data_IF_119100382687
#
_entry.id   IF_119100382687
#
_cell.length_a   1.000
_cell.length_b   1.000
_cell.length_c   1.000
_cell.angle_alpha   90.00
_cell.angle_beta   90.00
_cell.angle_gamma   90.00
#
_symmetry.space_group_name_H-M   'P 1'
#
loop_
_entity.id
_entity.type
_entity.pdbx_description
1 polymer ?
#
# COMPACT_ATOMS: atom_id res chain seq x y z
N UNK A 1 -9.49 -4.69 36.87
CA UNK A 1 -9.12 -4.79 35.75
C UNK A 1 -7.94 -4.43 35.50
N UNK A 2 -6.66 -4.45 34.90
CA UNK A 2 -5.45 -3.72 34.05
C UNK A 2 -6.14 -3.76 32.48
N UNK A 3 -6.76 -2.77 31.57
CA UNK A 3 -7.28 -2.77 30.40
C UNK A 3 -5.94 -3.97 29.54
N UNK A 4 -6.54 -4.69 28.96
CA UNK A 4 -5.52 -5.50 28.10
C UNK A 4 -4.50 -4.32 27.87
N UNK A 5 -3.68 -4.69 26.99
CA UNK A 5 -2.75 -4.16 26.21
C UNK A 5 -3.29 -3.65 24.83
N UNK A 6 -4.05 -4.76 24.51
CA UNK A 6 -4.97 -4.77 23.17
C UNK A 6 -6.14 -3.09 22.97
N UNK A 7 -6.38 -3.03 24.60
CA UNK A 7 -6.97 -1.81 24.19
C UNK A 7 -7.13 -0.31 24.72
N UNK A 8 -5.50 -0.32 24.87
CA UNK A 8 -4.95 1.06 24.56
C UNK A 8 -4.98 1.39 23.38
N UNK A 9 -5.90 2.80 23.47
CA UNK A 9 -6.44 4.07 22.31
C UNK A 9 -4.70 3.98 21.29
N UNK A 10 -4.77 3.47 20.32
CA UNK A 10 -3.57 3.73 19.21
C UNK A 10 -4.04 4.47 18.40
N UNK A 11 -3.69 5.47 18.39
CA UNK A 11 -3.57 7.01 17.31
C UNK A 11 -2.50 6.25 15.83
N UNK A 12 -3.10 6.47 15.07
CA UNK A 12 -2.05 5.97 13.65
C UNK A 12 -1.07 7.34 13.64
N UNK A 13 0.18 6.73 13.45
CA UNK A 13 1.67 7.47 13.44
C UNK A 13 1.81 8.26 12.07
N UNK A 14 1.03 9.23 11.70
CA UNK A 14 1.28 9.50 10.45
C UNK A 14 2.70 10.53 10.16
N UNK A 15 3.11 9.97 8.89
CA UNK A 15 4.57 10.21 8.78
C UNK A 15 5.52 9.64 9.45
N UNK A 16 5.51 8.99 10.01
CA UNK A 16 6.43 7.99 11.15
C UNK A 16 6.01 6.73 10.83
N UNK A 17 5.09 6.37 10.85
CA UNK A 17 4.56 4.68 10.66
C UNK A 17 3.24 4.16 10.03
N UNK A 18 2.73 4.93 9.33
CA UNK A 18 1.63 4.45 9.13
C UNK A 18 1.59 3.53 7.35
N UNK A 19 0.76 2.69 7.13
CA UNK A 19 0.45 2.37 5.68
C UNK A 19 0.86 3.57 4.55
N UNK A 20 0.61 4.87 5.01
CA UNK A 20 0.59 6.15 4.06
C UNK A 20 1.92 5.97 3.82
N UNK A 21 3.17 5.66 4.80
CA UNK A 21 4.39 6.13 4.34
C UNK A 21 5.00 5.08 3.86
N UNK A 22 4.23 4.19 3.82
CA UNK A 22 5.05 2.60 2.93
C UNK A 22 5.39 3.18 1.86
N UNK A 23 4.48 3.47 0.65
CA UNK A 23 4.99 3.86 -0.75
C UNK A 23 5.78 5.48 -0.83
N UNK A 24 5.95 6.07 -0.34
CA UNK A 24 6.76 7.18 -0.34
C UNK A 24 7.86 6.96 0.19
N UNK A 25 8.04 5.78 1.08
CA UNK A 25 9.47 5.21 1.85
C UNK A 25 10.33 4.60 0.29
N UNK A 26 9.33 3.88 -0.43
CA UNK A 26 9.74 3.04 -1.37
C UNK A 26 10.17 3.89 -2.71
N UNK A 27 9.28 5.18 -2.77
CA UNK A 27 9.76 6.24 -3.89
C UNK A 27 11.14 6.99 -3.47
N UNK A 28 11.16 7.14 -2.00
CA UNK A 28 12.40 7.95 -1.68
C UNK A 28 13.56 6.80 -1.83
N UNK A 29 13.35 5.10 -1.58
CA UNK A 29 14.74 4.57 -1.86
C UNK A 29 14.97 4.19 -3.01
N UNK A 30 13.46 4.58 -4.32
CA UNK A 30 14.24 4.34 -5.44
C UNK A 30 14.83 5.36 -5.67
N UNK A 31 15.01 7.02 -5.36
CA UNK A 31 15.45 8.26 -5.76
C UNK A 31 14.70 9.29 -6.16
N UNK A 32 13.16 8.32 -6.31
CA UNK A 32 11.76 9.54 -6.52
C UNK A 32 11.71 10.61 -5.69
N UNK A 33 12.21 12.22 -6.31
CA UNK A 33 11.90 13.45 -5.56
C UNK A 33 10.67 13.21 -4.82
N UNK A 34 10.70 13.43 -3.27
CA UNK A 34 9.60 13.68 -2.25
C UNK A 34 8.95 14.78 -2.34
N UNK A 35 8.17 15.36 -1.70
CA UNK A 35 7.35 16.44 -1.28
C UNK A 35 8.15 17.17 -0.23
N UNK A 36 8.77 18.53 0.11
CA UNK A 36 8.92 18.86 0.97
C UNK A 36 8.47 18.37 2.33
N UNK A 37 9.47 18.23 3.43
CA UNK A 37 9.05 17.53 4.84
C UNK A 37 8.35 16.10 4.69
N UNK A 38 8.41 15.16 3.71
CA UNK A 38 8.13 14.14 3.54
C UNK A 38 9.72 13.54 3.91
N UNK A 39 9.26 12.46 5.22
CA UNK A 39 10.05 11.27 5.57
C UNK A 39 9.82 10.22 4.97
N UNK A 40 10.91 9.65 4.73
CA UNK A 40 11.20 8.19 4.30
C UNK A 40 11.62 7.21 5.77
N UNK A 41 10.24 7.47 6.35
CA UNK A 41 10.36 6.84 8.01
C UNK A 41 10.44 5.59 8.34
N UNK A 42 10.41 4.54 7.20
CA UNK A 42 9.90 3.09 7.86
C UNK A 42 12.24 2.89 7.60
N UNK A 43 12.90 3.09 7.07
CA UNK A 43 13.90 2.35 6.76
C UNK A 43 15.04 2.31 7.85
N UNK A 44 15.64 1.65 8.33
CA UNK A 44 17.06 2.05 9.46
C UNK A 44 17.64 2.94 8.47
N UNK A 45 18.61 3.70 8.84
CA UNK A 45 19.04 4.68 8.26
C UNK A 45 18.75 5.97 7.15
N UNK A 46 17.13 5.40 7.30
CA UNK A 46 16.64 6.42 6.31
C UNK A 46 17.00 5.97 4.98
N UNK A 47 16.76 7.25 3.84
CA UNK A 47 16.87 7.38 2.25
C UNK A 47 18.10 8.44 1.96
N UNK A 48 18.15 9.17 3.06
CA UNK A 48 19.56 10.52 2.86
C UNK A 48 20.87 9.73 3.05
N UNK A 49 21.64 10.16 2.10
CA UNK A 49 23.18 10.49 2.65
C UNK A 49 24.02 8.69 2.40
N UNK A 50 23.01 8.16 1.49
CA UNK A 50 24.12 6.45 1.49
C UNK A 50 24.31 5.81 2.33
N UNK A 51 23.97 4.66 2.95
CA UNK A 51 24.75 3.53 3.25
C UNK A 51 23.12 3.40 4.03
N UNK A 52 21.71 3.51 3.50
CA UNK A 52 20.35 2.86 3.74
C UNK A 52 20.44 1.52 3.77
N UNK A 53 19.12 1.34 4.32
CA UNK A 53 19.03 -0.41 3.94
C UNK A 53 18.52 -0.54 2.57
N UNK A 54 18.45 -0.18 1.93
CA UNK A 54 17.61 -0.30 0.63
C UNK A 54 18.93 1.11 -0.27
N UNK A 55 20.11 1.23 -0.05
CA UNK A 55 20.85 2.29 -0.60
C UNK A 55 21.44 1.16 -1.76
N UNK A 56 21.23 2.15 -2.91
CA UNK A 56 21.43 1.78 -4.33
C UNK A 56 20.27 0.75 -4.75
N UNK A 57 19.48 0.25 -4.21
CA UNK A 57 18.42 -0.12 -4.84
C UNK A 57 17.54 0.17 -5.69
N UNK A 58 17.37 -0.72 -6.99
CA UNK A 58 16.69 0.26 -8.02
C UNK A 58 14.90 -0.96 -9.03
N UNK A 59 14.99 -1.46 -7.52
CA UNK A 59 13.42 -2.32 -8.03
C UNK A 59 12.74 -2.89 -7.01
N UNK A 60 12.03 -2.23 -6.44
CA UNK A 60 11.18 -2.74 -5.12
C UNK A 60 9.33 -3.27 -5.13
N UNK A 61 9.11 -4.23 -4.67
CA UNK A 61 8.14 -4.60 -4.48
C UNK A 61 7.57 -4.31 -3.72
N UNK A 62 6.27 -3.97 -3.20
CA UNK A 62 5.35 -3.39 -1.65
C UNK A 62 4.21 -4.95 -2.25
N UNK A 63 4.38 -5.99 -1.37
CA UNK A 63 3.32 -7.19 -1.34
C UNK A 63 2.12 -6.79 0.21
N UNK A 64 1.05 -6.31 -0.35
CA UNK A 64 0.13 -6.45 0.56
C UNK A 64 -0.21 -7.70 0.78
N UNK A 65 -0.97 -8.22 2.16
CA UNK A 65 -1.27 -9.25 2.87
C UNK A 65 -3.18 -8.53 3.07
N UNK A 66 -4.10 -8.92 2.83
CA UNK A 66 -5.30 -8.10 3.24
C UNK A 66 -5.74 -8.84 4.82
N UNK A 67 -5.72 -8.26 5.59
CA UNK A 67 -6.32 -8.48 6.92
C UNK A 67 -5.19 -9.04 7.76
N UNK A 68 -3.56 -9.31 7.54
CA UNK A 68 -2.76 -9.97 7.40
C UNK A 68 -2.32 -8.74 8.86
N UNK A 69 -2.79 -8.74 10.15
CA UNK A 69 -2.35 -7.46 11.19
C UNK A 69 -0.90 -8.08 11.97
N UNK A 70 -0.21 -7.36 12.49
CA UNK A 70 0.80 -7.30 12.81
C UNK A 70 0.89 -8.40 14.52
N UNK A 71 -0.29 -8.66 15.30
CA UNK A 71 0.02 -9.41 16.02
C UNK A 71 -0.70 -10.94 15.54
N UNK A 72 -0.96 -11.74 14.52
CA UNK A 72 -1.45 -12.35 13.87
C UNK A 72 -0.07 -13.41 13.28
N UNK A 73 1.33 -12.66 13.33
CA UNK A 73 2.81 -12.58 13.31
C UNK A 73 3.52 -13.97 13.58
N UNK A 74 3.14 -13.65 15.26
CA UNK A 74 3.42 -14.99 16.08
C UNK A 74 2.75 -16.40 15.45
N UNK A 75 1.73 -16.16 15.52
CA UNK A 75 0.69 -17.17 14.94
C UNK A 75 1.41 -18.09 13.90
N UNK A 76 1.29 -17.12 12.61
CA UNK A 76 1.73 -17.50 11.39
C UNK A 76 2.97 -17.95 11.43
N UNK A 77 4.16 -17.70 12.42
CA UNK A 77 5.72 -18.00 12.12
C UNK A 77 5.65 -19.62 12.43
N UNK A 78 4.40 -19.95 13.42
CA UNK A 78 4.22 -21.57 13.59
C UNK A 78 4.10 -22.14 12.37
N UNK A 79 3.47 -21.50 11.55
CA UNK A 79 2.56 -22.15 10.22
C UNK A 79 3.42 -22.14 9.35
N UNK A 80 4.78 -21.00 9.06
CA UNK A 80 5.46 -20.91 7.74
C UNK A 80 6.63 -20.52 8.12
N UNK A 81 7.70 -21.04 8.15
CA UNK A 81 9.13 -21.08 7.99
C UNK A 81 10.11 -19.65 7.54
N UNK A 82 9.08 -19.15 6.47
CA UNK A 82 9.24 -17.60 6.02
C UNK A 82 9.00 -16.73 6.79
N UNK A 83 7.97 -16.57 7.33
CA UNK A 83 7.27 -15.80 8.51
C UNK A 83 7.95 -16.04 9.51
N UNK A 84 8.50 -17.29 10.18
CA UNK A 84 8.98 -17.69 11.49
C UNK A 84 10.52 -16.97 11.27
N UNK A 85 11.55 -17.12 10.00
CA UNK A 85 12.92 -15.84 9.97
C UNK A 85 12.11 -14.77 9.57
N UNK A 86 10.99 -14.01 9.35
CA UNK A 86 11.01 -12.66 9.61
C UNK A 86 10.45 -12.19 11.06
N UNK A 87 9.43 -13.16 11.51
CA UNK A 87 9.40 -12.86 13.01
C UNK A 87 11.11 -12.90 13.76
N UNK A 88 11.79 -13.62 13.40
CA UNK A 88 13.16 -13.70 14.59
C UNK A 88 14.04 -12.73 13.52
N UNK A 89 13.96 -12.19 13.05
CA UNK A 89 14.86 -11.29 12.23
C UNK A 89 15.97 -11.54 11.70
N UNK A 90 15.58 -13.20 11.08
CA UNK A 90 16.58 -14.09 10.20
C UNK A 90 16.76 -13.50 8.70
N UNK A 91 15.44 -12.76 8.34
CA UNK A 91 14.90 -12.50 7.07
C UNK A 91 14.15 -11.08 7.04
N UNK A 92 15.34 -10.31 6.39
CA UNK A 92 14.83 -8.78 6.61
C UNK A 92 14.84 -8.05 8.11
N UNK A 93 13.79 -7.18 8.31
CA UNK A 93 13.81 -6.19 9.04
C UNK A 93 12.37 -5.91 9.20
N UNK A 94 12.07 -6.25 10.83
CA UNK A 94 10.24 -5.94 10.70
C UNK A 94 10.39 -4.72 11.82
N UNK A 95 9.63 -4.03 10.70
CA UNK A 95 9.15 -2.41 11.55
C UNK A 95 7.39 -2.82 11.79
N UNK A 96 7.10 -2.55 13.15
CA UNK A 96 5.38 -2.49 13.36
C UNK A 96 4.99 -1.57 12.95
N UNK A 97 3.90 -1.10 11.77
CA UNK A 97 3.15 0.04 11.56
C UNK A 97 1.74 0.27 12.24
N UNK A 98 1.05 1.41 12.01
CA UNK A 98 -0.05 1.50 12.17
C UNK A 98 -1.25 1.67 10.91
N UNK A 99 -1.98 0.78 11.06
CA UNK A 99 -3.55 1.33 10.08
C UNK A 99 -3.86 2.40 10.11
N UNK A 100 -4.44 3.03 8.89
CA UNK A 100 -5.07 4.36 9.25
C UNK A 100 -6.63 4.43 9.75
N UNK A 101 -7.60 5.19 10.08
CA UNK A 101 -8.16 5.44 10.78
C UNK A 101 -9.51 6.15 9.71
N UNK A 102 -10.39 5.31 9.20
CA UNK A 102 -10.72 4.05 9.62
C UNK A 102 -10.04 2.99 8.82
N UNK A 103 -9.98 1.82 9.83
CA UNK A 103 -9.23 0.93 9.66
C UNK A 103 -9.80 -0.08 8.43
N UNK A 104 -10.23 0.52 7.08
CA UNK A 104 -10.94 -0.51 6.58
C UNK A 104 -10.51 -0.40 5.00
N UNK A 105 -10.65 -1.70 4.32
CA UNK A 105 -9.90 -2.01 2.67
C UNK A 105 -9.48 -0.95 2.12
N UNK A 106 -11.19 -0.17 1.56
CA UNK A 106 -10.40 1.29 0.48
C UNK A 106 -10.15 1.98 1.14
N UNK A 107 -10.07 2.41 2.48
CA UNK A 107 -9.75 3.50 3.16
C UNK A 107 -8.01 3.38 3.03
N UNK A 108 -7.43 2.49 3.76
CA UNK A 108 -5.90 1.11 3.71
C UNK A 108 -5.82 1.15 2.08
N UNK A 109 -5.88 0.93 1.10
CA UNK A 109 -5.73 0.94 0.17
C UNK A 109 -5.66 2.04 -0.44
N UNK A 110 -6.23 3.38 -0.19
CA UNK A 110 -5.92 4.63 -1.04
C UNK A 110 -5.00 5.13 -0.22
N UNK A 111 -5.05 5.04 1.01
CA UNK A 111 -3.94 5.69 2.25
C UNK A 111 -2.33 5.17 1.38
N UNK A 112 -2.48 3.83 1.73
CA UNK A 112 -1.13 3.57 1.04
C UNK A 112 -0.11 3.50 -0.66
N UNK A 113 -1.76 3.48 -1.72
CA UNK A 113 -1.92 3.81 -2.82
C UNK A 113 -1.18 5.32 -3.39
N UNK A 114 -1.38 6.31 -2.69
CA UNK A 114 -1.50 7.61 -2.57
C UNK A 114 -0.32 8.58 -2.22
N UNK A 115 -0.22 7.43 -1.05
CA UNK A 115 1.07 7.90 0.20
C UNK A 115 0.32 9.03 0.74
N UNK A 116 -1.05 9.32 1.77
CA UNK A 116 -1.76 9.80 2.52
C UNK A 116 -2.65 9.76 3.04
N UNK A 117 -2.72 10.55 4.61
CA UNK A 117 -3.90 10.12 5.52
C UNK A 117 -5.30 10.02 4.36
N UNK A 118 -6.08 9.64 5.22
CA UNK A 118 -8.12 9.86 4.61
C UNK A 118 -8.20 10.99 4.60
N UNK A 119 -8.09 11.58 5.37
CA UNK A 119 -8.45 13.24 5.05
C UNK A 119 -7.99 13.77 3.74
N UNK A 120 -6.71 13.31 3.03
CA UNK A 120 -6.41 14.12 2.18
C UNK A 120 -6.77 13.61 0.45
N UNK A 121 -6.97 12.06 0.84
CA UNK A 121 -6.98 11.43 -0.24
C UNK A 121 -8.86 11.38 -0.47
N UNK A 122 -9.21 11.68 0.49
CA UNK A 122 -10.71 11.85 -0.11
C UNK A 122 -11.88 10.07 0.28
N UNK A 123 -10.74 8.94 0.13
CA UNK A 123 -11.55 7.99 0.39
C UNK A 123 -11.51 7.46 2.19
N UNK A 124 -12.91 7.81 2.50
CA UNK A 124 -12.92 7.89 4.46
C UNK A 124 -14.15 7.35 5.00
N UNK A 125 -14.09 6.14 4.04
CA UNK A 125 -15.36 5.25 4.49
C UNK A 125 -15.45 3.96 3.54
N UNK A 126 -16.43 2.82 4.00
CA UNK A 126 -16.39 1.87 2.82
C UNK A 126 -17.91 2.40 1.87
N UNK A 127 -18.97 2.95 2.58
CA UNK A 127 -19.83 3.64 2.24
C UNK A 127 -19.90 4.86 2.23
N UNK A 128 -19.99 5.96 1.25
CA UNK A 128 -20.30 7.30 1.86
C UNK A 128 -21.16 7.94 1.02
N UNK A 129 -21.50 8.93 1.41
CA UNK A 129 -22.78 9.74 0.45
C UNK A 129 -22.20 11.03 0.09
N UNK A 130 -22.29 11.19 -1.61
CA UNK A 130 -22.14 12.12 -2.49
C UNK A 130 -22.39 13.74 -2.56
N UNK A 131 -21.34 14.51 -1.69
CA UNK A 131 -22.08 15.50 -1.36
C UNK A 131 -23.56 16.05 -2.53
N UNK A 132 -22.48 16.26 -3.66
CA UNK A 132 -23.95 16.94 -4.75
C UNK A 132 -24.97 16.30 -4.95
N UNK A 133 -25.36 14.73 -5.06
CA UNK A 133 -26.04 14.51 -5.68
C UNK A 133 -27.10 13.33 -4.20
N UNK A 134 -26.43 13.10 -3.58
CA UNK A 134 -26.84 12.60 -1.89
C UNK A 134 -27.02 11.07 -1.61
N UNK A 135 -26.47 10.73 -3.47
CA UNK A 135 -26.47 9.21 -3.17
C UNK A 135 -25.57 8.68 -2.59
N UNK A 136 -25.38 7.31 -2.53
CA UNK A 136 -24.45 6.40 -2.06
C UNK A 136 -23.48 6.08 -2.98
N UNK A 137 -21.98 5.88 -2.55
CA UNK A 137 -20.51 5.22 -3.13
C UNK A 137 -20.78 4.25 -2.45
N UNK A 138 -20.08 3.10 -2.53
CA UNK A 138 -19.23 1.98 -2.18
C UNK A 138 -18.26 1.12 -2.50
N UNK A 139 -17.33 1.95 -2.27
CA UNK A 139 -16.01 2.15 -2.71
C UNK A 139 -15.36 0.60 -3.43
N UNK A 140 -15.49 -0.19 -2.59
CA UNK A 140 -14.89 -1.80 -3.14
C UNK A 140 -16.39 -2.49 -4.24
N UNK A 141 -17.54 -1.82 -4.19
CA UNK A 141 -18.59 -2.20 -5.51
C UNK A 141 -18.34 -0.76 -6.43
N UNK A 142 -17.33 0.14 -6.67
CA UNK A 142 -17.70 1.20 -7.47
C UNK A 142 -17.25 0.89 -8.79
N UNK A 143 -18.74 0.93 -9.75
CA UNK A 143 -18.33 0.85 -11.40
C UNK A 143 -17.52 1.92 -12.05
N UNK A 144 -17.16 3.34 -11.34
CA UNK A 144 -16.41 4.71 -11.63
C UNK A 144 -17.34 5.10 -12.55
N UNK A 145 -19.37 4.98 -13.02
CA UNK A 145 -19.60 5.88 -13.71
C UNK A 145 -20.24 7.24 -12.95
N UNK A 146 -20.33 6.63 -11.49
CA UNK A 146 -20.58 8.23 -10.51
C UNK A 146 -20.35 7.86 -9.39
N UNK A 147 -19.61 8.49 -8.53
CA UNK A 147 -19.12 10.00 -8.82
C UNK A 147 -17.98 9.44 -9.98
N UNK A 148 -17.67 10.73 -10.64
CA UNK A 148 -16.10 10.85 -11.30
C UNK A 148 -14.77 10.16 -10.43
N UNK A 149 -14.36 9.07 -10.50
CA UNK A 149 -13.05 8.54 -9.60
C UNK A 149 -11.98 9.52 -9.93
N UNK A 150 -11.95 10.14 -11.02
CA UNK A 150 -10.68 10.87 -10.86
C UNK A 150 -10.83 12.24 -9.99
N UNK A 151 -12.38 12.66 -9.90
CA UNK A 151 -12.38 13.93 -9.44
C UNK A 151 -12.75 13.76 -8.23
N UNK A 152 -13.41 12.94 -7.51
CA UNK A 152 -13.24 12.28 -5.91
C UNK A 152 -11.66 12.04 -5.49
N UNK A 153 -10.85 11.93 -6.17
CA UNK A 153 -9.23 11.64 -5.33
C UNK A 153 -8.24 12.62 -7.08
N UNK A 154 -8.69 13.49 -7.12
CA UNK A 154 -7.69 14.68 -7.85
C UNK A 154 -6.15 14.63 -7.70
N UNK A 155 -5.91 14.21 -6.33
CA UNK A 155 -4.18 14.34 -6.11
C UNK A 155 -3.59 13.65 -7.00
N UNK A 156 -2.26 13.21 -6.83
CA UNK A 156 -1.56 12.89 -7.93
C UNK A 156 -1.11 11.01 -7.15
N UNK A 157 -1.64 9.91 -7.51
CA UNK A 157 -0.93 8.78 -7.12
C UNK A 157 0.49 8.94 -7.01
N UNK A 158 0.79 7.57 -6.29
CA UNK A 158 2.28 7.32 -5.63
C UNK A 158 2.94 7.31 -7.24
N UNK A 159 2.07 6.47 -7.82
CA UNK A 159 2.71 5.30 -9.41
C UNK A 159 2.57 6.32 -10.25
N UNK A 160 1.34 7.85 -10.37
CA UNK A 160 1.91 8.78 -11.44
C UNK A 160 3.04 9.76 -10.91
N UNK A 161 3.65 9.50 -9.72
CA UNK A 161 4.79 10.49 -9.11
C UNK A 161 6.00 9.77 -9.71
N UNK A 162 5.85 8.34 -9.32
CA UNK A 162 7.30 7.10 -9.92
C UNK A 162 7.15 7.26 -11.27
N UNK A 163 6.23 7.19 -12.08
CA UNK A 163 6.03 7.05 -13.69
C UNK A 163 6.69 8.58 -14.22
N UNK A 164 6.22 9.31 -13.50
CA UNK A 164 6.57 10.76 -14.46
C UNK A 164 8.19 10.99 -14.03
N UNK A 165 8.93 10.26 -13.12
CA UNK A 165 10.57 10.00 -12.80
C UNK A 165 11.03 9.08 -13.63
N UNK A 166 10.40 8.17 -14.24
CA UNK A 166 10.69 6.66 -15.29
C UNK A 166 11.27 5.83 -14.17
N UNK A 167 10.31 5.66 -13.35
CA UNK A 167 10.08 4.41 -12.33
C UNK A 167 8.80 3.96 -13.47
N UNK A 168 9.05 2.29 -13.79
CA UNK A 168 8.28 1.47 -14.19
C UNK A 168 7.21 0.40 -13.21
N UNK A 169 5.91 1.20 -13.53
CA UNK A 169 4.69 0.78 -11.94
C UNK A 169 4.16 0.00 -12.35
N UNK A 170 3.90 -1.33 -11.84
CA UNK A 170 3.08 -2.40 -11.97
C UNK A 170 1.89 -2.66 -10.81
N UNK A 171 1.26 -2.73 -11.09
CA UNK A 171 0.04 -3.72 -9.94
C UNK A 171 0.26 -5.23 -10.67
N UNK A 172 -0.01 -5.94 -9.61
CA UNK A 172 -0.77 -7.61 -9.74
C UNK A 172 -1.36 -7.54 -8.58
N UNK A 173 -2.35 -8.20 -9.30
CA UNK A 173 -3.56 -8.18 -8.33
C UNK A 173 -5.16 -8.57 -9.65
N UNK A 174 -6.15 -9.06 -8.92
CA UNK A 174 -7.16 -9.58 -9.38
C UNK A 174 -8.02 -8.76 -10.56
N UNK A 175 -7.67 -9.16 -11.99
CA UNK A 175 -8.65 -8.35 -13.06
C UNK A 175 -9.43 -7.91 -13.06
N UNK A 176 -10.28 -8.23 -11.81
CA UNK A 176 -11.74 -8.03 -11.80
C UNK A 176 -11.60 -6.28 -11.31
N UNK A 177 -10.35 -6.41 -10.58
CA UNK A 177 -10.54 -5.06 -9.89
C UNK A 177 -9.81 -3.60 -10.83
N UNK A 178 -9.58 -4.22 -11.91
CA UNK A 178 -8.67 -3.50 -13.02
C UNK A 178 -9.11 -1.97 -13.09
N UNK A 179 -10.28 -1.95 -13.44
CA UNK A 179 -11.28 -0.93 -14.26
C UNK A 179 -12.19 -0.37 -13.10
N UNK A 180 -12.47 -0.86 -11.93
CA UNK A 180 -13.49 -0.63 -10.83
C UNK A 180 -13.06 0.99 -10.80
N UNK A 181 -13.98 1.41 -9.68
CA UNK A 181 -14.12 2.93 -9.75
C UNK A 181 -12.91 3.21 -8.29
N UNK A 182 -12.81 2.73 -7.56
CA UNK A 182 -11.59 2.46 -6.61
C UNK A 182 -10.23 2.53 -7.30
N UNK A 183 -9.91 1.41 -8.14
CA UNK A 183 -8.57 1.30 -9.01
C UNK A 183 -8.30 2.51 -9.39
N UNK A 184 -9.41 3.33 -10.49
CA UNK A 184 -9.24 4.33 -10.97
C UNK A 184 -9.15 5.34 -10.16
N UNK A 185 -9.13 5.40 -8.94
CA UNK A 185 -9.62 6.52 -8.43
C UNK A 185 -8.17 6.58 -7.49
N UNK A 186 -7.23 5.22 -7.48
CA UNK A 186 -5.91 4.84 -6.61
C UNK A 186 -4.93 4.65 -7.39
N UNK A 187 -5.03 3.83 -8.39
CA UNK A 187 -3.78 3.01 -9.16
C UNK A 187 -3.20 3.58 -10.50
N UNK A 188 -3.77 5.31 -10.74
CA UNK A 188 -3.40 5.80 -12.15
C UNK A 188 -1.89 5.57 -11.82
N UNK A 189 -1.47 5.76 -13.14
CA UNK A 189 0.28 5.82 -13.39
C UNK A 189 0.80 4.30 -13.53
N UNK A 190 -0.02 3.32 -13.32
CA UNK A 190 0.29 2.13 -13.08
C UNK A 190 -0.10 1.31 -14.24
N UNK A 191 0.47 0.27 -15.26
CA UNK A 191 0.12 -0.95 -15.57
C UNK A 191 -0.67 -2.03 -14.96
N UNK A 192 -1.83 -2.72 -15.06
CA UNK A 192 -2.23 -3.86 -14.43
C UNK A 192 -1.96 -5.02 -15.10
N UNK A 193 -1.43 -6.23 -14.09
CA UNK A 193 -0.86 -7.40 -14.34
C UNK A 193 -2.01 -8.25 -13.68
N UNK A 194 -2.90 -8.83 -14.65
CA UNK A 194 -3.95 -9.88 -14.24
C UNK A 194 -3.67 -11.01 -13.73
N UNK A 195 -3.47 -10.75 -12.31
CA UNK A 195 -3.18 -12.52 -11.03
C UNK A 195 -3.95 -12.66 -10.07
N UNK A 196 -4.82 -14.26 -9.93
CA UNK A 196 -5.93 -14.35 -9.01
C UNK A 196 -4.63 -15.18 -7.73
N UNK A 197 -4.16 -16.26 -8.36
CA UNK A 197 -3.57 -17.02 -7.39
C UNK A 197 -2.19 -16.71 -6.76
N UNK A 198 -1.67 -16.76 -5.67
CA UNK A 198 -0.83 -16.65 -4.91
C UNK A 198 0.85 -17.00 -5.79
N UNK A 199 0.65 -18.10 -6.34
CA UNK A 199 1.84 -18.24 -7.44
C UNK A 199 1.58 -17.62 -8.83
N UNK A 200 0.59 -17.38 -9.06
CA UNK A 200 0.27 -15.69 -10.26
C UNK A 200 1.00 -14.37 -9.81
N UNK A 201 0.69 -13.92 -8.83
CA UNK A 201 0.65 -13.27 -8.36
C UNK A 201 2.72 -13.18 -8.12
N UNK A 202 3.24 -14.03 -7.17
CA UNK A 202 4.79 -14.28 -7.10
C UNK A 202 5.10 -14.25 -8.81
N UNK A 203 4.87 -14.85 -9.58
CA UNK A 203 5.72 -15.16 -10.68
C UNK A 203 5.60 -13.45 -11.69
N UNK A 204 4.19 -12.97 -11.49
CA UNK A 204 4.10 -11.83 -11.74
C UNK A 204 4.38 -10.70 -11.29
N UNK A 205 4.91 -10.33 -10.21
CA UNK A 205 5.41 -9.43 -9.30
C UNK A 205 7.31 -9.69 -9.71
N UNK A 206 7.90 -10.81 -9.82
CA UNK A 206 9.25 -11.16 -10.32
C UNK A 206 9.34 -11.11 -11.74
N UNK A 207 8.38 -10.84 -12.69
CA UNK A 207 8.49 -10.58 -13.95
C UNK A 207 8.49 -9.11 -14.07
N UNK A 208 7.35 -8.23 -13.47
CA UNK A 208 6.99 -6.83 -13.61
C UNK A 208 8.58 -6.51 -12.92
N UNK A 209 9.19 -6.57 -11.74
CA UNK A 209 10.21 -5.86 -11.43
C UNK A 209 11.38 -5.87 -12.68
N UNK A 210 11.47 -6.99 -13.42
CA UNK A 210 12.73 -7.27 -14.45
C UNK A 210 12.18 -6.04 -15.95
N UNK A 211 10.86 -5.43 -15.67
CA UNK A 211 10.92 -4.96 -16.92
C UNK A 211 11.21 -3.77 -17.42
N UNK A 212 12.24 -3.17 -16.62
CA UNK A 212 13.28 -1.72 -16.38
C UNK A 212 13.98 -1.82 -15.53
N UNK A 213 14.96 -0.70 -15.52
CA UNK A 213 16.10 -0.31 -14.92
C UNK A 213 15.64 0.22 -13.25
N UNK A 214 14.42 0.55 -13.16
CA UNK A 214 13.95 1.39 -11.75
C UNK A 214 12.28 0.31 -12.03
N UNK A 215 11.65 -0.13 -11.17
CA UNK A 215 10.45 -0.75 -11.18
C UNK A 215 10.30 -0.65 -10.05
N UNK A 216 9.04 -0.53 -9.46
CA UNK A 216 7.53 -0.12 -8.28
C UNK A 216 6.65 -1.48 -8.76
N UNK A 217 6.74 -2.46 -7.95
CA UNK A 217 5.63 -3.42 -8.42
C UNK A 217 4.91 -3.30 -7.39
N UNK A 218 3.55 -2.95 -7.11
CA UNK A 218 2.88 -3.27 -5.90
C UNK A 218 2.09 -4.59 -6.41
N UNK A 219 1.62 -5.45 -5.20
CA UNK A 219 0.59 -6.83 -5.29
C UNK A 219 0.33 -7.21 -4.28
N UNK A 220 -1.22 -7.55 -4.54
CA UNK A 220 -2.15 -7.55 -3.16
C UNK A 220 -2.76 -8.75 -3.35
N UNK A 221 -2.31 -9.51 -2.08
CA UNK A 221 -3.28 -10.70 -1.45
C UNK A 221 -4.39 -10.53 -0.42
N UNK A 222 -5.55 -10.94 -1.19
CA UNK A 222 -6.73 -10.71 -0.46
C UNK A 222 -7.40 -11.83 0.62
N UNK A 223 -6.56 -12.66 0.25
CA UNK A 223 -7.04 -14.05 1.04
C UNK A 223 -6.90 -14.38 2.61
N UNK A 224 -6.27 -13.68 3.22
CA UNK A 224 -6.18 -13.79 4.74
C UNK A 224 -7.25 -13.11 5.13
N UNK A 225 -7.81 -12.39 4.56
CA UNK A 225 -9.30 -11.42 5.08
C UNK A 225 -10.64 -12.32 4.92
N UNK A 226 -10.40 -13.24 4.02
CA UNK A 226 -11.52 -13.68 3.78
C UNK A 226 -11.64 -15.27 4.49
N UNK A 227 -10.38 -15.97 5.23
CA UNK A 227 -10.47 -16.82 5.95
C UNK A 227 -11.75 -17.27 7.59
#
# INVERSE_FOLDING_TARGET
>A
MPSSPYLADTRPAYGTGTLADVMPTALAALGVPQPAGSAAALLRGGVAGGGGELDGVRRIAVLLLDGFGYHLLGQAAQASATVGAVHHGELGTLTPITATVPSSTPISLASLACGLPPGEHGIIGFTVRVPDTGDLVTHIRWDGSSPDPEAWQPGPTVFERASADGVACTIVSNGAFRDTGLTRAIYRGADWLPAISPREVAEGTVAALARADRSLVYAYLPDVDTA
#
